data_IF_138809989265
#
_entry.id   IF_138809989265
#
_cell.length_a   1.000
_cell.length_b   1.000
_cell.length_c   1.000
_cell.angle_alpha   90.00
_cell.angle_beta   90.00
_cell.angle_gamma   90.00
#
_symmetry.space_group_name_H-M   'P 1'
#
loop_
_entity.id
_entity.type
_entity.pdbx_description
1 polymer ?
#
# COMPACT_ATOMS: atom_id res chain seq x y z
N UNK A 1 15.07 4.51 -11.34
CA UNK A 1 15.38 6.07 -10.86
C UNK A 1 16.53 5.64 -9.68
N UNK A 2 16.42 4.67 -8.62
CA UNK A 2 17.03 5.00 -7.81
C UNK A 2 18.13 4.07 -7.49
N UNK A 3 18.57 3.53 -8.14
CA UNK A 3 19.86 2.24 -8.78
C UNK A 3 20.50 2.51 -9.24
N UNK A 4 22.08 2.50 -9.25
CA UNK A 4 23.29 2.44 -10.21
C UNK A 4 23.38 1.78 -10.61
N UNK A 5 22.46 0.17 -10.74
CA UNK A 5 22.20 -1.18 -11.10
C UNK A 5 21.65 -2.04 -10.64
N UNK A 6 20.79 -2.48 -11.19
CA UNK A 6 20.40 -3.86 -10.87
C UNK A 6 20.34 -5.65 -11.14
N UNK A 7 20.59 -6.39 -10.08
CA UNK A 7 20.62 -7.54 -9.99
C UNK A 7 19.15 -8.20 -9.98
N UNK A 8 19.11 -8.95 -10.92
CA UNK A 8 17.97 -10.10 -10.38
C UNK A 8 18.27 -11.71 -10.49
N UNK A 9 18.03 -12.35 -9.66
CA UNK A 9 18.14 -13.87 -9.95
C UNK A 9 16.74 -14.42 -10.01
N UNK A 10 16.11 -15.10 -10.84
CA UNK A 10 15.05 -16.21 -11.30
C UNK A 10 14.67 -17.73 -11.16
N UNK A 11 14.18 -18.14 -10.43
CA UNK A 11 13.92 -19.30 -10.79
C UNK A 11 12.76 -19.96 -11.26
N UNK A 12 12.59 -20.45 -12.40
CA UNK A 12 10.94 -21.07 -12.64
C UNK A 12 10.08 -21.76 -11.35
N UNK A 13 8.87 -21.91 -11.87
CA UNK A 13 8.29 -22.93 -11.16
C UNK A 13 7.96 -24.30 -11.51
N UNK A 14 8.66 -24.04 -13.17
CA UNK A 14 8.64 -25.53 -14.09
C UNK A 14 9.72 -26.03 -13.70
N UNK A 15 9.21 -27.59 -13.51
CA UNK A 15 10.81 -28.60 -13.06
C UNK A 15 11.82 -28.17 -14.20
N UNK A 16 12.84 -28.93 -14.14
CA UNK A 16 14.39 -28.55 -14.62
C UNK A 16 14.61 -27.33 -15.66
N UNK A 17 13.83 -26.04 -15.39
CA UNK A 17 13.94 -24.97 -15.65
C UNK A 17 15.53 -24.67 -14.98
N UNK A 18 16.51 -23.94 -15.27
CA UNK A 18 17.44 -23.54 -14.71
C UNK A 18 17.43 -22.31 -14.02
N UNK A 19 17.90 -21.64 -13.00
CA UNK A 19 17.90 -20.23 -12.42
C UNK A 19 18.41 -19.49 -13.81
N UNK A 20 18.36 -18.14 -13.44
CA UNK A 20 18.84 -16.92 -14.44
C UNK A 20 19.13 -15.97 -13.22
N UNK A 21 20.33 -15.51 -13.61
CA UNK A 21 20.90 -13.84 -13.59
C UNK A 21 20.58 -13.21 -14.34
N UNK A 22 20.08 -12.10 -14.34
CA UNK A 22 20.04 -10.79 -14.97
C UNK A 22 20.23 -9.88 -14.64
N UNK A 23 21.26 -8.65 -15.28
CA UNK A 23 21.89 -7.65 -14.62
C UNK A 23 22.04 -6.39 -15.94
N UNK A 24 21.66 -5.15 -15.44
CA UNK A 24 21.32 -3.88 -16.07
C UNK A 24 22.05 -2.89 -14.91
N UNK A 25 22.58 -2.11 -15.61
CA UNK A 25 22.67 -0.56 -15.45
C UNK A 25 21.85 0.23 -15.43
N UNK A 26 21.26 0.37 -16.59
CA UNK A 26 19.93 1.11 -17.22
C UNK A 26 20.70 1.69 -18.56
N UNK A 27 21.79 1.52 -18.99
CA UNK A 27 22.39 2.08 -20.15
C UNK A 27 21.12 1.50 -21.64
N UNK A 28 20.50 0.75 -21.62
CA UNK A 28 19.87 0.07 -22.63
C UNK A 28 20.33 -1.35 -23.05
N UNK A 29 21.22 -1.72 -22.11
CA UNK A 29 21.73 -3.18 -22.02
C UNK A 29 21.58 -4.05 -21.48
N UNK A 30 21.37 -5.37 -21.11
CA UNK A 30 21.18 -6.18 -20.15
C UNK A 30 22.06 -7.31 -20.40
N UNK A 31 22.54 -7.86 -19.75
CA UNK A 31 23.20 -9.41 -19.98
C UNK A 31 22.07 -10.58 -18.95
N UNK A 32 22.46 -11.65 -19.50
CA UNK A 32 21.75 -12.70 -18.59
C UNK A 32 22.81 -14.42 -18.71
N UNK A 33 22.85 -14.44 -17.44
CA UNK A 33 23.45 -15.71 -17.49
C UNK A 33 23.02 -16.97 -16.64
N UNK A 34 23.14 -18.26 -17.45
CA UNK A 34 22.46 -19.31 -16.87
C UNK A 34 22.98 -19.51 -15.08
N UNK A 35 22.33 -19.85 -13.76
CA UNK A 35 23.63 -20.59 -13.26
C UNK A 35 23.07 -21.68 -12.96
N UNK A 36 24.14 -21.97 -12.39
CA UNK A 36 24.19 -23.81 -12.36
C UNK A 36 24.41 -24.04 -10.19
N UNK A 37 24.02 -22.70 -9.45
CA UNK A 37 23.86 -23.80 -8.01
C UNK A 37 21.98 -23.56 -7.74
N UNK A 38 22.32 -24.45 -6.55
CA UNK A 38 20.79 -24.10 -6.01
C UNK A 38 20.24 -22.87 -5.11
N UNK A 39 19.67 -22.61 -6.35
CA UNK A 39 18.89 -21.06 -6.36
C UNK A 39 17.20 -21.55 -5.95
N UNK A 40 17.18 -21.41 -4.50
CA UNK A 40 15.56 -21.08 -4.10
C UNK A 40 14.36 -20.90 -5.35
N UNK A 41 13.47 -21.17 -5.31
CA UNK A 41 12.05 -21.23 -6.35
C UNK A 41 11.70 -19.51 -6.23
N UNK A 42 11.30 -18.91 -7.22
CA UNK A 42 10.99 -17.82 -7.32
C UNK A 42 11.99 -16.29 -7.81
N UNK A 43 11.69 -15.39 -7.22
CA UNK A 43 12.69 -14.11 -8.08
C UNK A 43 13.07 -13.29 -6.22
N UNK A 44 14.41 -12.96 -6.58
CA UNK A 44 15.78 -12.23 -5.62
C UNK A 44 16.03 -10.86 -6.93
N UNK A 45 15.39 -9.32 -6.27
CA UNK A 45 15.54 -8.10 -6.88
C UNK A 45 17.00 -7.74 -5.90
N UNK A 46 18.43 -7.20 -6.52
CA UNK A 46 19.46 -6.47 -5.66
C UNK A 46 19.33 -5.15 -6.52
N UNK A 47 19.16 -4.23 -5.69
CA UNK A 47 19.27 -2.56 -6.01
C UNK A 47 20.51 -2.31 -5.95
N UNK A 48 21.69 -2.06 -6.31
CA UNK A 48 22.65 -1.41 -6.34
C UNK A 48 22.28 0.49 -5.72
N UNK A 49 22.18 1.06 -4.65
CA UNK A 49 21.42 2.24 -4.63
C UNK A 49 22.91 3.31 -5.31
N UNK A 50 21.65 4.10 -5.81
CA UNK A 50 23.16 5.31 -5.99
C UNK A 50 23.22 6.26 -4.67
N UNK A 51 24.32 7.03 -4.66
CA UNK A 51 24.80 7.76 -3.21
C UNK A 51 23.60 8.86 -3.62
N UNK A 52 23.41 9.47 -3.96
CA UNK A 52 22.05 10.47 -3.58
C UNK A 52 20.76 9.40 -3.30
N UNK A 53 20.52 7.83 -3.25
CA UNK A 53 19.40 7.21 -2.47
C UNK A 53 19.62 6.77 -1.64
N UNK A 54 20.86 6.76 -0.54
CA UNK A 54 21.66 5.86 0.49
C UNK A 54 19.76 5.48 1.43
N UNK A 55 18.88 6.41 1.44
CA UNK A 55 18.15 6.82 2.24
C UNK A 55 17.12 5.13 2.29
N UNK A 56 16.85 5.12 0.63
CA UNK A 56 16.14 3.50 0.72
C UNK A 56 16.87 2.15 0.97
N UNK A 57 17.77 2.59 1.60
CA UNK A 57 18.35 0.98 2.35
C UNK A 57 18.63 1.29 4.32
N UNK A 58 17.75 2.14 4.65
CA UNK A 58 17.43 2.55 5.77
C UNK A 58 15.93 1.66 6.17
N UNK A 59 16.48 1.12 6.77
CA UNK A 59 14.93 0.20 7.72
C UNK A 59 13.51 1.08 7.45
N UNK A 60 13.83 2.10 8.62
CA UNK A 60 12.75 3.05 9.08
C UNK A 60 12.01 3.41 7.32
N UNK A 61 13.03 3.86 6.79
CA UNK A 61 12.33 4.44 5.44
C UNK A 61 11.88 3.30 4.60
N UNK A 62 11.91 1.95 4.19
CA UNK A 62 11.40 1.04 3.87
C UNK A 62 10.14 0.73 4.61
N UNK A 63 10.02 0.61 5.98
CA UNK A 63 9.07 0.68 6.54
C UNK A 63 8.02 1.58 6.43
N UNK A 64 7.96 2.92 6.40
CA UNK A 64 7.21 4.08 6.37
C UNK A 64 6.57 3.71 4.78
N UNK A 65 7.55 3.27 3.80
CA UNK A 65 6.94 3.03 2.63
C UNK A 65 6.02 1.93 1.98
N UNK A 66 5.95 1.00 2.87
CA UNK A 66 5.40 -0.55 2.76
C UNK A 66 4.35 -0.24 3.38
N UNK A 67 4.63 0.52 4.61
CA UNK A 67 3.02 0.99 5.09
C UNK A 67 2.05 1.68 4.44
N UNK A 68 2.82 2.98 3.66
CA UNK A 68 1.96 3.60 3.06
C UNK A 68 1.27 3.27 1.72
N UNK A 69 2.18 2.37 1.02
CA UNK A 69 1.73 1.87 -0.40
C UNK A 69 1.16 0.22 -0.22
N UNK A 70 2.23 -0.66 0.38
CA UNK A 70 2.04 -1.46 0.10
C UNK A 70 1.29 -2.42 1.36
N UNK A 71 0.96 -1.82 2.49
CA UNK A 71 0.15 -2.40 3.73
C UNK A 71 -1.08 -3.23 3.55
N UNK A 72 -1.56 -3.69 2.38
CA UNK A 72 -2.46 -4.36 2.46
C UNK A 72 -2.50 -5.06 1.51
N UNK A 73 -1.02 -5.42 0.99
CA UNK A 73 -0.95 -6.64 0.30
C UNK A 73 -1.23 -7.98 1.42
N UNK A 74 -1.96 -8.96 -0.03
CA UNK A 74 -2.55 -10.27 0.32
C UNK A 74 -1.25 -11.12 1.19
N UNK A 75 -0.12 -10.95 0.38
CA UNK A 75 1.28 -11.80 1.11
C UNK A 75 1.52 -11.33 2.05
N UNK A 76 2.37 -12.02 3.03
CA UNK A 76 3.03 -11.40 4.22
C UNK A 76 4.18 -10.88 3.57
N UNK A 77 4.53 -9.72 3.74
CA UNK A 77 6.16 -8.87 3.72
C UNK A 77 6.42 -8.45 4.84
N UNK A 78 7.79 -9.23 4.97
CA UNK A 78 8.85 -9.42 5.92
C UNK A 78 9.90 -8.05 5.58
N UNK A 79 10.61 -6.93 6.60
CA UNK A 79 11.61 -6.72 6.71
C UNK A 79 12.59 -6.86 7.78
N UNK A 80 13.80 -7.30 7.45
CA UNK A 80 14.41 -7.67 8.46
C UNK A 80 14.26 -8.74 9.03
N UNK A 81 13.25 -9.72 8.64
CA UNK A 81 12.60 -10.94 9.22
C UNK A 81 11.81 -10.71 10.16
N UNK A 82 11.47 -9.21 10.17
CA UNK A 82 10.15 -8.96 10.85
C UNK A 82 8.95 -8.62 10.27
N UNK A 83 7.72 -9.43 10.21
CA UNK A 83 6.46 -8.94 9.49
C UNK A 83 5.74 -7.72 9.87
N UNK A 84 5.73 -6.75 8.58
CA UNK A 84 4.99 -5.48 8.92
C UNK A 84 3.76 -5.07 8.37
N UNK A 85 3.15 -5.68 7.47
CA UNK A 85 1.84 -6.24 7.06
C UNK A 85 1.10 -6.84 7.97
N UNK A 86 0.25 -6.26 8.70
CA UNK A 86 -0.76 -6.91 9.79
C UNK A 86 -2.26 -6.67 9.58
N UNK A 87 -2.38 -5.65 8.70
CA UNK A 87 -3.45 -5.03 8.25
C UNK A 87 -4.38 -5.89 8.09
N UNK A 88 -5.70 -6.04 8.05
CA UNK A 88 -6.83 -6.33 7.21
C UNK A 88 -7.42 -5.33 6.69
N UNK A 89 -7.70 -5.63 5.18
CA UNK A 89 -8.23 -5.11 4.16
C UNK A 89 -9.77 -4.81 4.03
N UNK A 90 -10.35 -3.89 5.19
CA UNK A 90 -11.83 -4.74 5.95
C UNK A 90 -12.98 -4.13 4.71
N UNK A 91 -12.55 -2.63 3.72
CA UNK A 91 -13.02 -2.65 3.24
C UNK A 91 -13.69 -4.12 1.83
N UNK A 92 -12.89 -5.08 1.90
CA UNK A 92 -13.12 -6.10 0.98
C UNK A 92 -13.53 -6.76 1.68
N UNK A 93 -13.92 -7.07 3.31
CA UNK A 93 -14.22 -8.02 3.70
C UNK A 93 -16.37 -8.27 3.64
N UNK A 94 -16.66 -8.67 4.63
CA UNK A 94 -18.34 -8.81 4.30
C UNK A 94 -18.48 -7.78 5.60
N UNK A 95 -19.26 -7.11 5.18
CA UNK A 95 -19.88 -5.98 6.67
C UNK A 95 -20.47 -6.57 7.83
N UNK A 96 -20.71 -7.70 7.93
CA UNK A 96 -21.23 -8.65 8.73
C UNK A 96 -20.17 -9.35 10.00
N UNK A 97 -19.00 -9.47 9.27
CA UNK A 97 -18.42 -10.13 9.52
C UNK A 97 -16.98 -8.97 10.09
N UNK A 98 -17.35 -8.20 10.26
CA UNK A 98 -16.27 -6.86 11.18
C UNK A 98 -16.86 -6.03 12.70
N UNK A 99 -16.22 -6.29 12.97
CA UNK A 99 -16.36 -5.70 14.16
C UNK A 99 -16.15 -4.14 14.29
N UNK A 100 -17.04 -3.79 15.71
CA UNK A 100 -16.82 -1.83 16.03
C UNK A 100 -15.38 -1.65 15.75
N UNK A 101 -14.98 -2.39 16.92
CA UNK A 101 -13.45 -2.55 17.47
C UNK A 101 -12.78 -2.77 16.39
N UNK A 102 -12.57 -3.88 15.12
CA UNK A 102 -12.45 -3.76 14.09
C UNK A 102 -12.23 -1.90 13.36
N UNK A 103 -13.32 -1.99 13.54
CA UNK A 103 -13.99 -0.28 12.51
C UNK A 103 -12.98 0.71 12.88
N UNK A 104 -12.93 0.39 14.48
CA UNK A 104 -12.57 1.53 15.44
C UNK A 104 -11.14 1.75 14.87
N UNK A 105 -10.02 0.81 15.21
CA UNK A 105 -8.84 0.45 15.13
C UNK A 105 -8.49 0.76 13.45
N UNK A 106 -9.21 0.27 12.59
CA UNK A 106 -8.71 1.05 11.40
C UNK A 106 -9.30 2.34 11.00
N UNK A 107 -10.59 2.84 11.58
CA UNK A 107 -10.20 4.78 11.74
C UNK A 107 -9.07 5.35 12.06
N UNK A 108 -8.91 4.79 13.27
CA UNK A 108 -7.40 5.42 13.72
C UNK A 108 -6.25 5.24 12.92
N UNK A 109 -6.13 4.00 12.43
CA UNK A 109 -5.27 3.63 11.89
C UNK A 109 -4.42 4.82 10.43
N UNK A 110 -5.90 4.48 9.64
CA UNK A 110 -6.25 5.75 8.47
C UNK A 110 -5.97 7.25 9.08
N UNK A 111 -6.87 7.56 10.16
CA UNK A 111 -6.96 9.18 10.59
C UNK A 111 -5.52 9.59 10.99
N UNK A 112 -4.43 8.79 12.12
CA UNK A 112 -4.17 9.16 12.87
C UNK A 112 -4.36 9.66 14.52
N UNK A 113 -6.01 9.65 13.93
CA UNK A 113 -6.66 10.27 15.08
C UNK A 113 -6.81 8.70 16.62
N UNK A 114 -7.02 9.53 17.79
CA UNK A 114 -7.61 8.50 18.75
C UNK A 114 -8.82 8.04 19.52
N UNK A 115 -10.08 9.19 18.06
CA UNK A 115 -10.94 8.98 18.51
C UNK A 115 -11.58 7.33 18.26
N UNK A 116 -13.31 7.54 17.98
CA UNK A 116 -13.78 7.15 17.47
C UNK A 116 -14.70 6.99 15.87
N UNK A 117 -15.18 5.98 15.09
CA UNK A 117 -15.79 6.65 14.37
C UNK A 117 -17.62 6.72 15.12
N UNK A 118 -18.31 7.96 14.78
CA UNK A 118 -19.64 8.16 15.24
C UNK A 118 -20.38 7.41 14.15
N UNK A 119 -20.27 7.42 12.68
CA UNK A 119 -20.74 6.23 11.67
C UNK A 119 -19.67 5.70 10.52
N UNK A 120 -20.16 4.54 10.12
CA UNK A 120 -19.70 4.31 9.45
C UNK A 120 -20.27 3.63 8.06
N UNK A 121 -19.83 3.74 7.04
CA UNK A 121 -20.56 3.12 5.98
C UNK A 121 -19.57 2.07 4.88
N UNK A 122 -20.10 1.17 4.67
CA UNK A 122 -19.13 0.54 3.87
C UNK A 122 -19.76 0.40 2.86
N UNK A 123 -19.83 0.56 1.61
CA UNK A 123 -20.12 0.37 0.35
C UNK A 123 -19.69 -0.16 -0.70
N UNK A 124 -20.43 -1.30 -1.58
CA UNK A 124 -19.75 -2.14 -2.25
C UNK A 124 -21.19 -2.04 -3.48
N UNK A 125 -20.33 -1.82 -5.05
CA UNK A 125 -20.92 -1.74 -5.56
C UNK A 125 -20.28 -2.18 -7.31
N UNK A 126 -20.74 -3.26 -7.81
CA UNK A 126 -20.15 -3.80 -9.09
C UNK A 126 -20.13 -3.45 -10.61
N UNK A 127 -21.40 -2.90 -10.77
CA UNK A 127 -22.03 -2.24 -11.74
C UNK A 127 -22.39 -0.81 -11.61
N UNK A 128 -22.43 0.26 -12.28
CA UNK A 128 -21.46 0.54 -13.93
C UNK A 128 -20.19 -0.24 -13.50
N UNK A 129 -19.63 0.55 -12.41
CA UNK A 129 -18.00 0.68 -12.38
C UNK A 129 -17.94 -0.48 -10.84
N UNK A 130 -16.85 -1.15 -11.09
CA UNK A 130 -16.40 -1.71 -9.48
C UNK A 130 -15.58 -0.95 -8.47
N UNK A 131 -16.98 -0.30 -7.31
CA UNK A 131 -16.27 0.55 -6.37
C UNK A 131 -16.97 -0.35 -5.06
N UNK A 132 -15.32 -0.18 -3.92
CA UNK A 132 -15.52 -0.96 -2.45
C UNK A 132 -14.75 0.64 -1.87
N UNK A 133 -15.94 1.30 -1.27
CA UNK A 133 -15.67 2.17 -0.03
C UNK A 133 -16.15 1.90 1.26
N UNK A 134 -14.73 2.48 2.26
CA UNK A 134 -15.37 2.40 3.61
C UNK A 134 -14.65 3.71 3.97
N UNK A 135 -16.10 4.36 4.43
CA UNK A 135 -16.55 5.51 5.06
C UNK A 135 -16.75 5.60 6.30
N UNK A 136 -16.14 6.82 7.35
CA UNK A 136 -16.34 7.07 8.12
C UNK A 136 -16.19 8.51 8.79
N UNK A 137 -17.53 8.84 9.45
CA UNK A 137 -17.62 10.19 10.47
C UNK A 137 -17.04 10.18 11.73
N UNK A 138 -16.14 10.94 11.87
CA UNK A 138 -15.68 11.22 13.14
C UNK A 138 -16.73 11.39 14.14
N UNK A 139 -15.92 10.87 15.40
CA UNK A 139 -16.84 11.41 16.71
C UNK A 139 -16.50 13.01 17.12
N UNK A 140 -15.96 13.40 17.20
CA UNK A 140 -15.16 14.60 17.12
C UNK A 140 -15.94 15.54 16.23
N UNK A 141 -16.22 17.20 16.54
CA UNK A 141 -16.84 18.00 16.33
C UNK A 141 -15.51 18.74 15.74
N UNK A 142 -15.71 18.74 13.87
CA UNK A 142 -14.42 19.38 13.16
C UNK A 142 -14.48 21.04 14.03
N UNK A 143 -13.28 21.77 14.03
CA UNK A 143 -12.87 22.77 14.61
C UNK A 143 -13.07 23.83 13.29
N UNK A 144 -12.24 24.57 13.65
CA UNK A 144 -12.55 26.01 12.46
C UNK A 144 -11.43 25.81 11.64
N UNK A 145 -10.26 25.25 12.69
CA UNK A 145 -9.02 24.94 11.28
C UNK A 145 -9.25 23.85 10.36
N UNK A 146 -10.40 22.69 10.88
CA UNK A 146 -10.26 21.54 10.28
C UNK A 146 -11.52 22.00 9.10
N UNK A 147 -12.01 23.08 9.08
CA UNK A 147 -12.71 23.71 7.81
C UNK A 147 -12.56 24.77 7.07
N UNK A 148 -10.84 25.12 7.47
CA UNK A 148 -10.50 26.36 6.86
C UNK A 148 -9.50 25.95 6.09
N UNK A 149 -8.73 24.55 6.31
CA UNK A 149 -7.42 23.67 5.57
C UNK A 149 -8.05 23.07 4.78
N UNK A 150 -7.94 23.14 3.65
CA UNK A 150 -8.35 22.69 2.57
C UNK A 150 -7.13 21.39 2.24
N UNK A 151 -5.79 21.56 3.00
CA UNK A 151 -4.94 20.92 2.56
C UNK A 151 -5.03 19.30 3.15
N UNK A 152 -6.61 18.98 4.07
CA UNK A 152 -6.64 17.43 4.29
C UNK A 152 -8.10 17.06 4.14
N UNK A 153 -8.30 17.57 2.96
CA UNK A 153 -9.75 16.93 2.29
C UNK A 153 -9.57 15.96 1.28
N UNK A 154 -9.96 14.95 1.50
CA UNK A 154 -10.29 13.74 0.18
C UNK A 154 -9.77 12.41 1.10
N UNK A 155 -10.80 11.77 0.55
CA UNK A 155 -10.19 10.16 0.55
C UNK A 155 -9.29 9.42 -0.15
N UNK A 156 -8.72 8.41 0.72
CA UNK A 156 -7.37 7.94 0.13
C UNK A 156 -8.12 7.05 -0.84
N UNK A 157 -7.80 6.92 -2.39
CA UNK A 157 -8.00 6.53 -3.58
C UNK A 157 -6.97 4.94 -3.92
N UNK A 158 -7.09 3.58 -4.38
CA UNK A 158 -6.76 3.25 -4.14
C UNK A 158 -7.33 1.66 -5.36
N UNK A 159 -6.19 1.31 -6.29
CA UNK A 159 -6.85 0.24 -6.87
C UNK A 159 -5.74 -0.97 -6.70
N UNK A 160 -6.61 -2.37 -7.19
CA UNK A 160 -5.84 -3.43 -6.75
C UNK A 160 -5.34 -3.68 -5.57
N UNK A 161 -5.33 -2.99 -4.37
CA UNK A 161 -5.04 -2.94 -2.91
C UNK A 161 -3.77 -1.77 -2.78
N UNK A 162 -3.02 -1.16 -3.50
CA UNK A 162 -2.10 -0.56 -4.05
C UNK A 162 -2.93 1.15 -3.86
N UNK A 163 -2.03 1.69 -3.22
CA UNK A 163 -2.25 3.33 -3.06
C UNK A 163 -2.02 3.90 -4.37
N UNK A 164 -3.00 4.99 -4.86
CA UNK A 164 -2.84 5.54 -6.07
C UNK A 164 -2.72 7.17 -5.87
N UNK A 165 -3.94 7.82 -4.76
CA UNK A 165 -3.59 8.90 -4.54
C UNK A 165 -3.99 9.24 -2.95
N UNK A 166 -3.20 9.50 -1.80
CA UNK A 166 -3.57 10.02 -0.46
C UNK A 166 -5.48 10.85 -0.01
N UNK A 167 -4.84 11.87 -0.93
CA UNK A 167 -6.08 12.96 -1.15
C UNK A 167 -6.53 13.09 -1.84
N UNK A 168 -7.60 12.49 -2.95
CA UNK A 168 -8.36 12.31 -3.46
C UNK A 168 -9.90 13.43 -3.83
N UNK A 169 -9.81 14.98 -3.89
CA UNK A 169 -10.38 15.44 -3.70
C UNK A 169 -11.82 15.95 -4.43
N UNK A 170 -11.39 15.12 -5.67
CA UNK A 170 -12.25 15.09 -6.74
C UNK A 170 -13.56 13.93 -6.75
N UNK A 171 -13.00 13.09 -5.67
CA UNK A 171 -14.23 11.55 -5.65
C UNK A 171 -15.23 12.22 -4.93
N UNK A 172 -15.33 12.84 -3.67
CA UNK A 172 -16.37 13.05 -3.05
C UNK A 172 -16.90 14.81 -3.33
N UNK A 173 -18.08 15.15 -3.64
CA UNK A 173 -18.37 16.80 -3.34
C UNK A 173 -17.58 17.60 -2.18
N UNK A 174 -17.15 18.83 -2.13
CA UNK A 174 -16.50 19.52 -0.94
C UNK A 174 -17.72 19.68 0.44
N UNK A 175 -18.59 19.78 0.44
CA UNK A 175 -19.74 19.45 1.55
C UNK A 175 -19.01 17.83 2.11
N UNK A 176 -19.09 17.11 1.84
CA UNK A 176 -18.29 16.01 1.98
C UNK A 176 -17.25 15.84 2.81
N UNK A 177 -16.56 16.70 3.19
CA UNK A 177 -14.82 16.96 3.11
C UNK A 177 -14.61 16.51 5.08
N UNK A 178 -15.88 16.42 5.56
CA UNK A 178 -15.56 16.07 7.11
C UNK A 178 -15.32 14.37 7.29
N UNK A 179 -15.58 13.35 6.06
CA UNK A 179 -15.49 12.44 6.40
C UNK A 179 -14.26 11.91 5.82
N UNK A 180 -13.89 10.81 6.56
CA UNK A 180 -12.79 10.17 6.07
C UNK A 180 -12.79 8.53 5.99
N UNK A 181 -11.77 8.33 5.42
CA UNK A 181 -12.36 6.76 4.80
C UNK A 181 -11.26 6.82 3.16
N UNK A 182 -11.55 5.16 2.72
CA UNK A 182 -10.61 4.64 1.78
C UNK A 182 -11.99 4.36 0.71
N UNK A 183 -11.38 4.64 -0.48
CA UNK A 183 -12.10 4.22 -1.94
C UNK A 183 -11.38 3.49 -2.79
N UNK A 184 -11.98 2.57 -3.15
CA UNK A 184 -10.84 1.17 -4.00
C UNK A 184 -11.92 1.19 -5.89
N UNK A 185 -11.56 1.11 -6.60
CA UNK A 185 -11.54 1.09 -7.29
C UNK A 185 -11.19 -0.16 -8.94
#
# INVERSE_FOLDING_TARGET
MVSKSVEVITRSYKKDEPAYRWTSDGSGSYEIETLLDDVGRGTSIRCYLRDDCADFSKEETVKQIVKKYSNFVSAPIYINDVRVNNLRALWMEDSKSITEDEHTEFYRFITGQYDKPRYTLQYKIDVPINVRALIYVPQYKPNIFDVTQEADVGVALYSRKVLIQSKANQLLPRWLRFVKGKIYI
#
